data_IF_316479381720
#
_entry.id   IF_316479381720
#
_cell.length_a   1.000
_cell.length_b   1.000
_cell.length_c   1.000
_cell.angle_alpha   90.00
_cell.angle_beta   90.00
_cell.angle_gamma   90.00
#
_symmetry.space_group_name_H-M   'P 1'
#
loop_
_entity.id
_entity.type
_entity.pdbx_description
1 polymer ?
#
# COMPACT_ATOMS: atom_id res chain seq x y z
N UNK A 1 -4.94 0.51 18.06
CA UNK A 1 -6.31 -0.27 17.93
C UNK A 1 -6.29 0.56 16.65
N UNK A 2 -6.63 -0.83 15.67
CA UNK A 2 -7.09 0.08 14.19
C UNK A 2 -8.76 -0.08 14.17
N UNK A 3 -9.17 1.02 13.33
CA UNK A 3 -10.50 1.42 12.33
C UNK A 3 -10.42 0.87 10.45
N UNK A 4 -11.23 0.34 10.38
CA UNK A 4 -11.14 0.75 8.74
C UNK A 4 -12.12 1.58 7.87
N UNK A 5 -12.21 2.32 7.54
CA UNK A 5 -13.19 3.23 6.68
C UNK A 5 -13.54 2.88 5.34
N UNK A 6 -14.65 2.36 4.74
CA UNK A 6 -14.34 2.09 3.23
C UNK A 6 -14.78 3.33 3.04
N UNK A 7 -13.38 3.85 2.61
CA UNK A 7 -13.51 5.46 1.68
C UNK A 7 -11.66 4.83 1.29
N UNK A 8 -11.92 5.49 -0.25
CA UNK A 8 -10.02 5.46 -0.76
C UNK A 8 -9.61 6.78 -0.30
N UNK A 9 -8.02 6.60 0.30
CA UNK A 9 -7.43 7.77 0.89
C UNK A 9 -7.41 9.00 -0.49
N UNK A 10 -7.53 8.51 -1.82
CA UNK A 10 -7.34 9.92 -3.05
C UNK A 10 -8.81 9.26 -3.93
N UNK A 11 -9.24 9.83 -4.31
CA UNK A 11 -10.35 9.25 -5.81
C UNK A 11 -9.28 8.89 -7.06
N UNK A 12 -10.35 7.43 -7.24
CA UNK A 12 -9.26 6.97 -8.37
C UNK A 12 -10.35 7.12 -9.37
N UNK A 13 -10.34 7.64 -10.97
CA UNK A 13 -10.20 8.04 -11.97
C UNK A 13 -10.63 6.66 -12.73
N UNK A 14 -11.90 6.25 -13.13
CA UNK A 14 -12.42 4.97 -13.62
C UNK A 14 -11.68 5.28 -15.24
N UNK A 15 -10.87 4.06 -15.50
CA UNK A 15 -10.43 3.91 -16.61
C UNK A 15 -10.28 2.43 -17.46
N UNK A 16 -10.05 2.49 -17.95
CA UNK A 16 -9.96 1.14 -19.24
C UNK A 16 -9.44 -0.05 -18.31
N UNK A 17 -9.73 -1.45 -18.58
CA UNK A 17 -8.30 -2.18 -18.06
C UNK A 17 -7.67 -2.67 -18.84
N UNK A 18 -6.35 -2.27 -18.39
CA UNK A 18 -4.99 -2.58 -18.99
C UNK A 18 -4.26 -3.57 -17.98
N UNK A 19 -4.26 -5.13 -18.23
CA UNK A 19 -3.10 -5.79 -17.65
C UNK A 19 -1.81 -5.62 -17.44
N UNK A 20 -1.08 -4.76 -18.65
CA UNK A 20 -0.16 -4.16 -18.35
C UNK A 20 0.61 -3.55 -17.27
N UNK A 21 -0.67 -2.59 -17.15
CA UNK A 21 -0.41 -1.50 -16.00
C UNK A 21 -0.63 -1.91 -14.40
N UNK A 22 -1.86 -2.54 -14.99
CA UNK A 22 -1.90 -3.47 -13.54
C UNK A 22 -0.51 -4.17 -12.69
N UNK A 23 -0.08 -5.19 -13.87
CA UNK A 23 1.61 -5.34 -13.41
C UNK A 23 2.29 -4.66 -13.25
N UNK A 24 2.66 -3.78 -13.89
CA UNK A 24 3.70 -2.29 -13.10
C UNK A 24 2.96 -1.78 -11.91
N UNK A 25 2.12 -1.62 -11.39
CA UNK A 25 1.31 -1.24 -10.48
C UNK A 25 2.01 -2.14 -8.91
N UNK A 26 1.76 -3.52 -9.46
CA UNK A 26 1.93 -5.00 -8.88
C UNK A 26 3.40 -4.72 -8.14
N UNK A 27 4.40 -4.19 -8.92
CA UNK A 27 6.03 -3.83 -8.62
C UNK A 27 5.78 -2.40 -7.28
N UNK A 28 4.78 -1.55 -7.56
CA UNK A 28 5.00 -0.57 -6.68
C UNK A 28 3.97 -0.72 -5.52
N UNK A 29 2.97 -2.02 -5.48
CA UNK A 29 2.70 -2.40 -4.19
C UNK A 29 3.30 -3.53 -3.37
N UNK A 30 3.80 -4.60 -4.17
CA UNK A 30 4.56 -5.93 -3.78
C UNK A 30 5.97 -5.87 -4.31
N UNK A 31 6.57 -5.22 -4.81
CA UNK A 31 7.88 -5.20 -5.12
C UNK A 31 8.91 -4.69 -3.77
N UNK A 32 10.05 -4.91 -3.76
CA UNK A 32 11.10 -4.04 -3.04
C UNK A 32 11.33 -3.11 -2.68
N UNK A 33 10.53 -2.15 -2.89
CA UNK A 33 10.33 -0.92 -2.84
C UNK A 33 8.78 -0.51 -2.39
N UNK A 34 7.92 -1.44 -2.42
CA UNK A 34 6.78 -1.11 -2.55
C UNK A 34 5.97 -0.37 -1.35
N UNK A 35 4.46 -0.46 -1.45
CA UNK A 35 3.69 0.13 -0.11
C UNK A 35 3.87 -0.71 1.03
N UNK A 36 3.31 -1.85 0.22
CA UNK A 36 3.26 -3.11 1.90
C UNK A 36 4.86 -3.33 2.60
N UNK A 37 5.80 -2.87 1.90
CA UNK A 37 7.37 -3.26 2.57
C UNK A 37 7.73 -1.84 3.45
N UNK A 38 7.09 -1.03 3.23
CA UNK A 38 6.91 0.51 3.67
C UNK A 38 6.14 0.22 4.73
N UNK A 39 4.72 -0.03 5.18
CA UNK A 39 3.48 -0.54 5.76
C UNK A 39 4.06 -1.34 6.87
N UNK A 40 4.96 -2.10 6.49
CA UNK A 40 5.15 -3.14 7.41
C UNK A 40 6.90 -2.64 7.99
N UNK A 41 7.39 -2.61 7.68
CA UNK A 41 8.46 -1.51 7.87
C UNK A 41 8.22 -0.94 9.25
N UNK A 42 7.19 0.36 8.99
CA UNK A 42 7.06 1.63 9.62
C UNK A 42 6.10 0.78 11.19
N UNK A 43 4.94 -0.37 10.59
CA UNK A 43 4.41 -1.08 11.84
C UNK A 43 5.39 -1.43 12.99
N UNK A 44 6.12 -2.25 12.30
CA UNK A 44 6.94 -2.94 13.65
C UNK A 44 7.92 -2.62 13.73
N UNK A 45 8.64 -1.35 13.36
CA UNK A 45 9.05 -0.45 13.89
C UNK A 45 8.97 0.17 15.26
N UNK A 46 7.38 0.80 14.93
CA UNK A 46 6.63 1.05 15.98
C UNK A 46 5.94 0.07 17.56
N UNK A 47 5.97 -1.26 16.84
CA UNK A 47 5.83 -2.20 17.68
C UNK A 47 6.88 -2.61 18.93
N UNK A 48 7.94 -2.48 17.95
CA UNK A 48 9.22 -2.71 18.74
C UNK A 48 9.71 -1.47 19.76
N UNK A 49 8.97 -0.32 19.61
CA UNK A 49 9.70 1.07 20.10
C UNK A 49 10.13 0.91 21.69
N UNK A 50 11.26 1.16 21.71
CA UNK A 50 11.51 1.14 23.47
C UNK A 50 11.79 2.66 24.48
N UNK A 51 11.60 3.70 23.49
CA UNK A 51 11.82 5.11 24.22
C UNK A 51 13.16 5.67 23.84
#
# INVERSE_FOLDING_TARGET
MFYHVQSLINPIVADEPDPSAANALQEGLGGQFGEMRTMMQFLFQSFNFRG
#
